data_IF_355825495905
#
_entry.id   IF_355825495905
#
_cell.length_a   1.000
_cell.length_b   1.000
_cell.length_c   1.000
_cell.angle_alpha   90.00
_cell.angle_beta   90.00
_cell.angle_gamma   90.00
#
_symmetry.space_group_name_H-M   'P 1'
#
loop_
_entity.id
_entity.type
_entity.pdbx_description
1 polymer ?
#
# COMPACT_ATOMS: atom_id res chain seq x y z
N UNK A 1 4.51 43.70 -11.73
CA UNK A 1 5.92 43.42 -12.28
C UNK A 1 7.15 44.09 -11.38
N UNK A 2 7.58 42.93 -10.97
CA UNK A 2 8.99 43.05 -10.40
C UNK A 2 9.55 41.62 -10.66
N UNK A 3 10.37 41.11 -11.36
CA UNK A 3 11.27 40.12 -11.23
C UNK A 3 12.27 39.88 -10.35
N UNK A 4 12.02 39.17 -9.02
CA UNK A 4 13.29 38.41 -8.61
C UNK A 4 13.89 37.37 -9.34
N UNK A 5 15.04 37.30 -9.73
CA UNK A 5 15.71 36.30 -10.38
C UNK A 5 16.59 35.76 -9.20
N UNK A 6 15.80 34.26 -8.40
CA UNK A 6 16.39 33.39 -7.76
C UNK A 6 17.40 31.91 -8.10
N UNK A 7 18.20 32.42 -8.62
CA UNK A 7 19.27 31.19 -8.70
C UNK A 7 19.12 30.09 -8.01
N UNK A 8 17.91 29.25 -7.83
CA UNK A 8 18.01 28.07 -7.67
C UNK A 8 18.78 26.73 -7.99
N UNK A 9 19.76 26.46 -6.94
CA UNK A 9 21.05 25.35 -6.95
C UNK A 9 19.86 24.24 -7.03
N UNK A 10 20.10 23.42 -8.07
CA UNK A 10 19.99 21.78 -8.37
C UNK A 10 20.16 21.17 -6.89
N UNK A 11 18.73 20.43 -6.11
CA UNK A 11 19.03 20.05 -5.03
C UNK A 11 18.40 18.92 -5.35
N UNK A 12 19.25 17.82 -5.06
CA UNK A 12 18.23 15.95 -5.40
C UNK A 12 17.47 15.82 -4.27
N UNK A 13 15.93 15.20 -5.18
CA UNK A 13 15.08 14.65 -4.97
C UNK A 13 14.74 13.30 -3.93
N UNK A 14 14.14 13.21 -2.98
CA UNK A 14 13.88 12.00 -2.43
C UNK A 14 12.48 11.35 -2.55
N UNK A 15 12.90 10.22 -3.50
CA UNK A 15 11.66 9.18 -4.08
C UNK A 15 11.82 7.99 -2.66
N UNK A 16 10.54 7.27 -2.32
CA UNK A 16 10.36 6.72 -1.13
C UNK A 16 9.70 5.42 -1.45
N UNK A 17 10.65 4.57 -1.66
CA UNK A 17 10.48 3.12 -2.22
C UNK A 17 9.53 2.18 -0.53
N UNK A 18 8.84 1.72 -0.83
CA UNK A 18 8.73 0.41 0.61
C UNK A 18 9.02 -1.03 -0.11
N UNK A 19 9.92 -1.43 0.06
CA UNK A 19 10.31 -3.09 0.16
C UNK A 19 10.17 -4.18 1.26
N UNK A 20 9.15 -5.01 0.21
CA UNK A 20 8.96 -5.94 0.99
C UNK A 20 10.05 -7.04 0.95
N UNK A 21 10.30 -8.00 2.12
CA UNK A 21 11.34 -9.28 2.04
C UNK A 21 11.66 -9.90 1.15
N UNK A 22 10.68 -10.26 0.07
CA UNK A 22 11.11 -11.07 -1.21
C UNK A 22 11.70 -9.85 -2.68
N UNK A 23 12.19 -8.81 -2.08
CA UNK A 23 12.54 -7.81 -3.04
C UNK A 23 14.20 -7.48 -2.68
N UNK A 24 14.73 -8.11 -1.63
CA UNK A 24 16.25 -7.08 -1.51
C UNK A 24 17.23 -8.18 -2.69
N UNK A 25 17.39 -7.61 -3.67
CA UNK A 25 17.85 -7.86 -4.95
C UNK A 25 19.21 -6.88 -5.40
N UNK A 26 20.14 -6.97 -5.23
CA UNK A 26 21.14 -6.36 -5.12
C UNK A 26 21.38 -5.10 -6.11
N UNK A 27 21.64 -3.83 -6.11
CA UNK A 27 22.30 -2.61 -6.63
C UNK A 27 23.53 -3.34 -7.26
N UNK A 28 23.95 -3.24 -8.62
CA UNK A 28 25.38 -3.26 -9.12
C UNK A 28 24.79 -4.09 -10.70
N UNK A 29 24.22 -5.06 -10.74
CA UNK A 29 23.71 -5.70 -12.04
C UNK A 29 22.30 -6.46 -11.55
N UNK A 30 21.54 -6.67 -11.92
CA UNK A 30 20.32 -7.12 -11.58
C UNK A 30 20.05 -8.38 -11.45
N UNK A 31 20.66 -9.40 -10.40
CA UNK A 31 20.85 -10.54 -10.80
C UNK A 31 20.81 -11.62 -8.91
N UNK A 32 19.70 -12.36 -9.07
CA UNK A 32 19.32 -12.75 -7.42
C UNK A 32 20.07 -13.70 -6.95
N UNK A 33 20.54 -13.90 -5.70
CA UNK A 33 21.52 -14.78 -5.23
C UNK A 33 20.68 -15.32 -4.04
N UNK A 34 20.90 -16.61 -3.59
CA UNK A 34 19.79 -17.37 -3.13
C UNK A 34 19.78 -17.44 -1.61
N UNK A 35 20.12 -16.42 -0.74
CA UNK A 35 20.60 -16.42 0.90
C UNK A 35 18.75 -16.13 1.51
N UNK A 36 18.22 -15.24 0.21
CA UNK A 36 17.30 -14.62 1.08
C UNK A 36 15.82 -14.84 1.08
N UNK A 37 15.97 -16.42 0.30
CA UNK A 37 14.62 -17.56 0.42
C UNK A 37 13.96 -17.93 1.59
N UNK A 38 13.39 -17.04 2.89
CA UNK A 38 12.53 -18.41 3.70
C UNK A 38 11.22 -17.58 3.36
N UNK A 39 10.84 -18.67 3.78
CA UNK A 39 9.20 -18.94 3.28
C UNK A 39 8.24 -17.98 4.06
N UNK A 40 7.70 -17.09 4.04
CA UNK A 40 6.57 -16.52 4.03
C UNK A 40 6.77 -15.05 5.11
N UNK A 41 8.35 -14.83 5.56
CA UNK A 41 8.46 -13.56 6.35
C UNK A 41 8.35 -12.44 5.44
N UNK A 42 7.52 -11.49 6.41
CA UNK A 42 7.36 -9.97 5.60
C UNK A 42 8.84 -9.35 6.83
N UNK A 43 9.58 -8.49 5.61
CA UNK A 43 10.99 -7.33 5.87
C UNK A 43 10.09 -5.84 5.84
N UNK A 44 10.22 -5.34 6.76
CA UNK A 44 9.80 -3.75 6.50
C UNK A 44 10.84 -2.63 6.77
N UNK A 45 11.54 -2.22 5.53
CA UNK A 45 12.41 -0.99 5.44
C UNK A 45 11.83 -0.04 4.19
N UNK A 46 12.21 1.16 4.57
CA UNK A 46 12.06 2.17 3.73
C UNK A 46 12.97 2.58 3.11
N UNK A 47 13.26 2.39 1.75
CA UNK A 47 14.48 2.81 0.63
C UNK A 47 14.27 4.00 0.56
N UNK A 48 15.30 4.89 0.16
CA UNK A 48 14.86 6.41 -0.69
C UNK A 48 15.86 6.76 -1.77
N UNK A 49 15.04 6.31 -2.97
CA UNK A 49 15.76 6.64 -4.36
C UNK A 49 15.80 7.78 -4.50
N UNK A 50 16.87 8.13 -5.94
CA UNK A 50 16.72 9.21 -6.69
C UNK A 50 16.98 9.10 -7.87
N UNK A 51 15.87 9.96 -8.74
CA UNK A 51 15.90 9.87 -10.07
C UNK A 51 17.14 10.72 -10.90
N UNK A 52 18.10 10.01 -11.79
CA UNK A 52 18.84 11.00 -12.80
C UNK A 52 17.76 11.14 -14.00
N UNK A 53 17.27 12.77 -14.62
CA UNK A 53 16.52 12.75 -15.57
C UNK A 53 16.86 12.52 -16.69
N UNK A 54 18.25 11.93 -17.09
CA UNK A 54 18.83 11.31 -18.71
C UNK A 54 18.77 10.02 -18.89
N UNK A 55 18.41 8.87 -18.01
CA UNK A 55 18.73 7.68 -18.54
C UNK A 55 17.46 6.32 -17.71
N UNK A 56 16.62 7.04 -17.42
CA UNK A 56 15.71 6.32 -16.32
C UNK A 56 16.00 4.97 -15.55
N UNK A 57 17.37 5.29 -14.86
CA UNK A 57 17.95 4.64 -14.01
C UNK A 57 17.64 5.12 -12.63
N UNK A 58 17.07 4.49 -11.78
CA UNK A 58 17.07 4.73 -10.42
C UNK A 58 17.95 4.22 -9.09
N UNK A 59 18.66 5.19 -8.67
CA UNK A 59 19.79 4.89 -7.81
C UNK A 59 19.18 5.07 -6.41
N UNK A 60 19.35 4.25 -5.20
CA UNK A 60 19.51 4.30 -4.06
C UNK A 60 20.48 5.11 -3.28
N UNK A 61 20.00 6.49 -2.99
CA UNK A 61 21.25 7.26 -2.31
C UNK A 61 21.40 7.03 -0.74
N UNK A 62 20.49 6.00 -0.30
CA UNK A 62 20.23 5.60 0.90
C UNK A 62 19.13 5.07 1.22
N UNK A 63 18.80 4.26 2.97
CA UNK A 63 18.22 3.20 3.18
C UNK A 63 17.81 3.40 4.46
N UNK A 64 16.57 3.84 4.92
CA UNK A 64 16.09 3.44 6.74
C UNK A 64 15.32 2.49 6.85
N UNK A 65 16.48 1.91 7.54
CA UNK A 65 15.25 0.52 8.59
C UNK A 65 15.95 0.49 9.61
N UNK A 66 15.23 -0.78 10.33
CA UNK A 66 15.33 -1.33 11.64
C UNK A 66 16.85 -2.28 12.16
N UNK A 67 17.70 -2.42 12.95
CA UNK A 67 18.57 -2.93 12.84
C UNK A 67 18.13 -4.54 13.16
N UNK A 68 16.79 -4.53 14.08
CA UNK A 68 16.22 -6.44 13.85
C UNK A 68 15.19 -6.31 13.68
N UNK A 69 14.75 -7.21 13.37
CA UNK A 69 13.13 -7.46 12.49
C UNK A 69 12.78 -8.08 14.29
N UNK A 70 11.33 -7.74 14.55
CA UNK A 70 11.13 -8.54 16.02
C UNK A 70 9.83 -9.09 15.76
N UNK A 71 9.76 -10.31 15.58
CA UNK A 71 8.40 -10.99 15.09
C UNK A 71 8.36 -12.15 16.09
N UNK A 72 7.02 -12.58 17.09
CA UNK A 72 6.94 -13.27 17.52
C UNK A 72 8.08 -14.25 18.86
N UNK A 73 8.00 -12.92 19.33
CA UNK A 73 9.25 -12.54 20.04
C UNK A 73 11.12 -13.17 19.91
N UNK A 74 10.82 -13.59 18.47
CA UNK A 74 12.30 -13.74 18.32
C UNK A 74 12.70 -12.32 17.50
N UNK A 75 14.67 -12.29 17.34
CA UNK A 75 15.25 -11.37 16.49
C UNK A 75 15.53 -12.03 15.25
N UNK A 76 15.58 -11.25 14.36
CA UNK A 76 15.70 -11.81 13.05
C UNK A 76 17.11 -10.23 12.70
N UNK A 77 18.42 -10.42 12.17
CA UNK A 77 19.38 -9.62 11.87
C UNK A 77 19.25 -8.56 10.72
N UNK A 78 18.13 -8.01 10.48
CA UNK A 78 17.61 -6.95 9.02
C UNK A 78 18.70 -6.39 8.90
N UNK A 79 19.75 -5.51 9.40
CA UNK A 79 20.80 -4.91 8.67
C UNK A 79 21.75 -5.57 8.61
N UNK A 80 22.21 -6.69 8.89
CA UNK A 80 23.52 -7.65 8.67
C UNK A 80 22.79 -8.32 7.09
N UNK A 81 21.89 -8.64 7.07
CA UNK A 81 20.80 -8.89 5.70
C UNK A 81 20.95 -7.99 4.93
N UNK A 82 20.63 -6.96 5.04
CA UNK A 82 20.74 -5.78 4.13
C UNK A 82 22.09 -5.42 3.71
N UNK A 83 22.69 -5.17 4.51
CA UNK A 83 24.34 -4.72 4.03
C UNK A 83 25.12 -5.79 3.35
N UNK A 84 24.59 -6.80 3.26
CA UNK A 84 25.20 -8.11 2.27
C UNK A 84 25.23 -7.62 1.10
N UNK A 85 23.85 -7.03 0.42
CA UNK A 85 23.46 -6.88 -0.82
C UNK A 85 23.51 -5.60 -1.55
N UNK A 86 24.17 -4.34 -0.11
CA UNK A 86 24.33 -3.02 -0.86
C UNK A 86 25.51 -2.49 -0.19
N UNK A 87 26.02 -1.57 -0.99
CA UNK A 87 26.65 -0.04 -0.35
C UNK A 87 25.96 0.70 -0.32
N UNK A 88 24.72 1.15 -0.19
CA UNK A 88 24.29 1.89 0.05
C UNK A 88 24.20 2.70 1.77
N UNK A 89 24.77 4.23 1.69
CA UNK A 89 24.47 4.45 3.15
C UNK A 89 23.22 3.75 3.55
N UNK A 90 23.62 3.25 4.87
CA UNK A 90 21.96 2.84 5.77
C UNK A 90 21.91 4.18 7.06
N UNK A 91 20.60 4.88 7.59
CA UNK A 91 20.41 4.94 8.75
C UNK A 91 19.31 3.87 9.19
N UNK A 92 20.21 3.80 10.65
CA UNK A 92 19.63 2.51 10.96
C UNK A 92 18.74 2.84 12.41
N UNK A 93 17.84 2.22 12.55
CA UNK A 93 16.22 2.75 13.78
C UNK A 93 16.24 1.41 14.72
N UNK A 94 16.33 1.78 16.10
CA UNK A 94 16.91 0.76 16.98
C UNK A 94 15.07 -0.13 16.59
N UNK A 95 15.64 -1.22 16.98
CA UNK A 95 13.98 -2.16 16.77
C UNK A 95 13.62 -1.98 18.35
N UNK A 96 14.19 -2.10 19.12
CA UNK A 96 14.24 -2.04 20.93
C UNK A 96 14.86 -1.00 21.65
N UNK A 97 14.03 -0.08 22.36
CA UNK A 97 14.71 0.78 23.31
C UNK A 97 15.78 1.59 22.68
N UNK A 98 16.33 1.93 22.57
CA UNK A 98 17.29 3.41 22.17
C UNK A 98 18.47 3.22 21.92
N UNK A 99 19.05 1.96 21.96
CA UNK A 99 20.42 1.43 21.27
C UNK A 99 20.04 0.52 20.23
N UNK A 100 21.47 0.73 19.22
CA UNK A 100 21.59 -0.34 18.51
C UNK A 100 22.36 -1.58 19.08
N UNK A 101 21.64 -2.87 18.52
CA UNK A 101 22.01 -3.95 18.51
C UNK A 101 23.00 -4.27 17.37
N UNK A 102 23.45 -3.75 17.02
CA UNK A 102 24.77 -4.24 15.75
C UNK A 102 25.71 -3.03 15.52
N UNK A 103 27.13 -3.30 15.63
CA UNK A 103 27.89 -2.67 15.34
C UNK A 103 27.74 -2.00 13.20
N UNK A 104 27.66 -0.65 13.47
CA UNK A 104 27.37 0.19 11.79
C UNK A 104 28.63 0.46 10.96
N UNK A 105 28.54 -0.08 9.82
CA UNK A 105 29.34 0.06 8.74
C UNK A 105 30.16 1.55 8.71
N UNK A 106 31.44 1.91 8.28
CA UNK A 106 31.62 3.32 8.19
C UNK A 106 31.16 3.79 6.95
N UNK A 107 30.58 4.99 7.65
CA UNK A 107 29.41 6.15 6.46
C UNK A 107 28.11 5.76 7.18
N UNK A 108 27.82 4.63 7.28
CA UNK A 108 26.40 4.82 8.20
C UNK A 108 26.20 5.32 8.94
N UNK A 109 25.02 5.48 9.58
CA UNK A 109 24.73 6.10 10.80
C UNK A 109 23.28 5.49 11.49
N UNK A 110 23.25 6.01 13.02
CA UNK A 110 22.06 5.50 13.84
C UNK A 110 20.80 7.05 13.44
N UNK A 111 20.19 6.35 13.71
CA UNK A 111 18.49 7.60 13.44
C UNK A 111 18.74 8.79 14.67
N UNK A 112 19.41 8.23 15.96
CA UNK A 112 19.74 9.16 16.69
C UNK A 112 20.47 10.37 16.07
N UNK A 113 21.44 9.85 15.38
CA UNK A 113 22.55 10.52 14.83
C UNK A 113 22.15 11.36 13.87
N UNK A 114 21.34 10.77 13.17
CA UNK A 114 20.50 11.34 11.64
C UNK A 114 19.05 12.78 11.69
N UNK A 115 18.79 12.67 13.38
CA UNK A 115 17.93 13.23 13.48
C UNK A 115 18.98 14.54 14.66
N UNK A 116 19.78 14.38 15.23
CA UNK A 116 20.73 15.39 15.77
C UNK A 116 21.56 16.08 15.03
N UNK A 117 21.40 16.21 13.76
CA UNK A 117 21.94 16.78 12.06
C UNK A 117 20.90 17.67 11.83
N UNK A 118 19.35 17.79 12.29
CA UNK A 118 18.42 18.69 11.90
C UNK A 118 18.60 19.63 13.58
N UNK A 119 19.16 19.18 14.56
CA UNK A 119 19.24 19.74 15.55
C UNK A 119 19.13 21.67 15.72
N UNK A 120 18.43 22.74 16.31
CA UNK A 120 18.75 23.53 15.94
C UNK A 120 17.88 24.25 14.67
N UNK A 121 17.72 23.35 13.52
CA UNK A 121 16.83 23.99 12.47
C UNK A 121 15.52 24.24 13.00
N UNK A 122 14.50 25.19 12.01
CA UNK A 122 13.53 25.20 12.08
C UNK A 122 12.58 23.98 11.89
N UNK A 123 11.49 23.33 12.84
CA UNK A 123 10.17 22.58 12.33
C UNK A 123 9.37 22.82 11.50
N UNK A 124 9.82 24.04 10.74
CA UNK A 124 8.79 24.24 9.32
C UNK A 124 9.73 24.78 8.25
N UNK A 125 9.47 23.23 7.42
CA UNK A 125 9.58 22.97 5.98
C UNK A 125 8.96 23.69 5.51
N UNK A 126 9.39 24.17 4.37
CA UNK A 126 8.91 24.60 2.95
C UNK A 126 8.34 23.70 2.29
N UNK A 127 7.19 23.18 2.25
CA UNK A 127 7.53 21.83 0.68
C UNK A 127 7.59 22.35 -0.75
N UNK A 128 8.15 21.19 -1.07
CA UNK A 128 8.96 21.49 -2.76
C UNK A 128 7.32 20.98 -3.74
N UNK A 129 7.55 22.27 -4.79
CA UNK A 129 6.28 22.18 -5.44
C UNK A 129 6.77 21.46 -6.69
N UNK A 130 5.81 20.17 -6.70
CA UNK A 130 6.42 19.10 -8.09
C UNK A 130 5.33 18.75 -8.92
N UNK A 131 5.56 18.61 -10.60
CA UNK A 131 4.46 18.16 -11.14
C UNK A 131 3.57 16.90 -10.59
N UNK A 132 2.44 16.63 -11.47
CA UNK A 132 1.77 15.63 -10.97
C UNK A 132 2.16 14.64 -11.20
N UNK A 133 2.89 14.35 -11.99
CA UNK A 133 3.66 12.84 -12.66
C UNK A 133 5.05 12.56 -12.29
N UNK A 134 5.86 13.46 -11.44
CA UNK A 134 6.42 13.74 -10.41
C UNK A 134 6.55 12.36 -9.58
N UNK A 135 7.28 11.44 -9.58
CA UNK A 135 7.22 10.15 -8.58
C UNK A 135 7.37 10.41 -7.50
N UNK A 136 6.54 9.67 -6.55
CA UNK A 136 6.78 9.74 -4.98
C UNK A 136 6.95 8.37 -3.84
N UNK A 137 6.12 7.44 -4.62
CA UNK A 137 6.78 6.36 -4.50
C UNK A 137 7.07 4.77 -5.50
N UNK A 138 7.99 3.81 -4.84
CA UNK A 138 8.00 2.59 -5.92
C UNK A 138 7.60 1.36 -4.82
N UNK A 139 6.22 0.84 -5.60
CA UNK A 139 5.85 -0.07 -5.31
C UNK A 139 5.97 -1.53 -5.75
N UNK A 140 7.00 -3.09 -5.28
CA UNK A 140 6.93 -3.97 -6.17
C UNK A 140 5.93 -4.80 -5.58
N UNK A 141 5.50 -5.32 -6.83
CA UNK A 141 4.44 -6.69 -6.75
C UNK A 141 5.41 -7.56 -6.76
N UNK A 142 4.98 -8.69 -6.71
CA UNK A 142 5.38 -10.55 -7.03
C UNK A 142 4.25 -11.00 -8.07
N UNK A 143 4.80 -10.72 -9.47
CA UNK A 143 4.58 -11.28 -10.50
C UNK A 143 4.31 -12.61 -10.39
N UNK A 144 3.55 -13.38 -11.25
CA UNK A 144 3.24 -14.48 -11.25
C UNK A 144 4.32 -15.52 -11.96
N UNK A 145 5.06 -14.55 -12.64
CA UNK A 145 5.96 -15.24 -13.59
C UNK A 145 7.04 -15.18 -13.47
N UNK A 146 8.11 -14.09 -12.89
CA UNK A 146 9.24 -13.69 -13.11
C UNK A 146 9.59 -12.46 -11.72
N UNK A 147 10.35 -11.88 -11.85
CA UNK A 147 11.58 -10.83 -11.48
C UNK A 147 10.30 -9.51 -10.88
N UNK A 148 10.10 -9.00 -9.77
CA UNK A 148 9.09 -8.14 -9.15
C UNK A 148 8.97 -6.90 -10.15
N UNK A 149 7.76 -6.37 -10.52
CA UNK A 149 7.28 -5.73 -10.80
C UNK A 149 7.40 -4.16 -9.79
N UNK A 150 8.52 -3.38 -10.76
CA UNK A 150 8.32 -1.82 -10.21
C UNK A 150 7.85 -0.95 -10.60
N UNK A 151 6.45 -0.71 -9.67
CA UNK A 151 5.42 0.09 -9.65
C UNK A 151 5.09 1.47 -9.81
N UNK A 152 5.77 2.94 -10.16
CA UNK A 152 5.76 3.98 -10.17
C UNK A 152 4.42 4.29 -9.34
N UNK A 153 4.14 5.42 -8.45
CA UNK A 153 3.47 5.99 -7.85
C UNK A 153 3.88 7.66 -8.28
N UNK A 154 2.75 8.47 -8.58
CA UNK A 154 2.70 9.82 -9.08
C UNK A 154 2.41 10.67 -7.81
N UNK A 155 2.13 11.97 -8.18
CA UNK A 155 1.28 13.08 -7.00
C UNK A 155 0.54 12.73 -7.04
N UNK A 156 -0.76 12.31 -8.16
CA UNK A 156 -1.84 11.57 -7.78
C UNK A 156 -2.18 10.75 -7.19
N UNK A 157 -1.26 9.54 -6.81
CA UNK A 157 -1.85 8.30 -6.55
C UNK A 157 -2.41 8.28 -4.93
N UNK A 158 -2.18 9.57 -4.54
CA UNK A 158 -2.34 10.28 -3.06
C UNK A 158 -3.73 10.35 -3.01
N UNK A 159 -3.49 11.64 -4.02
CA UNK A 159 -5.20 12.76 -4.22
C UNK A 159 -5.77 11.52 -4.41
N UNK A 160 -6.03 10.21 -5.68
CA UNK A 160 -6.49 8.92 -5.68
C UNK A 160 -6.95 8.32 -4.48
N UNK A 161 -6.15 8.40 -3.67
CA UNK A 161 -6.26 7.38 -2.05
C UNK A 161 -7.30 8.32 -1.33
N UNK A 162 -7.08 9.73 -1.16
CA UNK A 162 -7.96 10.59 -0.18
C UNK A 162 -9.42 10.51 -0.48
N UNK A 163 -9.23 10.75 -2.20
CA UNK A 163 -10.85 10.51 -2.67
C UNK A 163 -11.81 9.66 -2.83
N UNK A 164 -11.30 8.69 -2.86
CA UNK A 164 -12.02 6.88 -3.06
C UNK A 164 -12.48 6.44 -1.36
N UNK A 165 -11.18 6.88 -0.33
CA UNK A 165 -11.97 7.08 1.20
C UNK A 165 -12.55 7.61 1.48
N UNK A 166 -12.59 9.08 1.12
CA UNK A 166 -13.57 9.58 1.19
C UNK A 166 -15.28 9.51 0.91
N UNK A 167 -15.06 9.09 -1.03
CA UNK A 167 -16.16 9.29 -1.13
C UNK A 167 -17.16 7.27 -0.77
N UNK A 168 -15.95 6.66 -0.49
CA UNK A 168 -16.91 5.11 -0.30
C UNK A 168 -16.95 4.64 1.10
N UNK A 169 -16.06 5.26 2.08
CA UNK A 169 -15.83 4.86 3.20
C UNK A 169 -16.59 6.12 4.29
N UNK A 170 -17.06 7.46 3.33
CA UNK A 170 -17.25 8.44 4.47
C UNK A 170 -15.89 9.02 5.62
N UNK A 171 -14.82 8.70 4.78
CA UNK A 171 -13.71 9.14 5.65
C UNK A 171 -13.42 10.56 6.08
N UNK A 172 -13.88 10.98 7.42
CA UNK A 172 -13.80 12.52 8.14
C UNK A 172 -13.10 13.08 8.98
N UNK A 173 -12.28 14.63 8.96
CA UNK A 173 -11.57 15.06 10.17
C UNK A 173 -12.42 14.34 11.10
N UNK A 174 -11.08 13.93 12.46
CA UNK A 174 -11.57 13.21 13.65
C UNK A 174 -12.03 11.64 13.41
N UNK A 175 -12.12 11.18 12.14
CA UNK A 175 -11.84 9.56 12.41
C UNK A 175 -10.67 8.93 12.64
N UNK A 176 -10.86 8.01 13.66
CA UNK A 176 -9.37 7.09 13.52
C UNK A 176 -9.32 6.14 12.60
N UNK A 177 -9.12 5.93 11.29
CA UNK A 177 -8.78 5.02 10.73
C UNK A 177 -7.71 3.68 11.05
N UNK A 178 -7.99 2.61 10.52
CA UNK A 178 -7.14 1.27 11.07
C UNK A 178 -7.64 0.31 9.87
N UNK A 179 -6.13 -0.36 9.30
CA UNK A 179 -6.28 -1.13 8.79
C UNK A 179 -4.87 -1.81 8.91
N UNK A 180 -5.07 -3.78 9.24
CA UNK A 180 -3.95 -3.87 10.14
C UNK A 180 -2.98 -4.09 8.73
N UNK A 181 -2.38 -3.52 8.10
CA UNK A 181 -1.32 -3.86 7.40
C UNK A 181 -0.27 -3.30 7.18
N UNK A 182 0.72 -4.19 7.08
CA UNK A 182 2.54 -3.52 6.50
C UNK A 182 2.29 -2.45 5.78
N UNK A 183 3.52 -1.80 6.44
CA UNK A 183 3.33 -0.23 5.27
C UNK A 183 4.09 -0.66 3.77
N UNK A 184 4.60 -1.76 3.67
CA UNK A 184 5.46 -2.24 2.36
C UNK A 184 4.18 -2.28 1.28
N UNK A 185 3.36 -3.34 1.37
CA UNK A 185 2.42 -3.18 0.95
C UNK A 185 1.18 -2.02 0.33
N UNK A 186 0.69 -2.07 -0.52
CA UNK A 186 -0.71 -1.21 -1.29
C UNK A 186 -0.89 -0.60 -0.27
N UNK A 187 -2.21 -1.61 0.69
CA UNK A 187 -2.85 -0.62 1.56
C UNK A 187 -2.17 0.23 2.44
N UNK A 188 -0.67 0.01 2.96
CA UNK A 188 0.07 0.99 3.95
C UNK A 188 -0.03 2.20 3.28
N UNK A 189 0.19 2.71 2.11
CA UNK A 189 0.64 3.50 1.78
C UNK A 189 -0.78 4.35 1.56
N UNK A 190 -2.07 3.43 0.65
CA UNK A 190 -3.29 3.66 0.60
C UNK A 190 -3.91 4.36 2.10
N UNK A 191 -3.46 3.50 3.14
CA UNK A 191 -4.02 4.01 4.69
C UNK A 191 -3.33 5.58 5.08
N UNK A 192 -1.78 5.55 5.18
CA UNK A 192 -1.32 6.70 4.99
C UNK A 192 -1.67 7.99 4.39
N UNK A 193 -2.42 7.68 2.94
CA UNK A 193 -2.61 9.08 2.10
C UNK A 193 -4.00 9.43 2.18
N UNK A 194 -4.92 8.68 2.33
CA UNK A 194 -6.15 8.64 2.74
C UNK A 194 -6.63 9.45 4.36
N UNK A 195 -5.65 8.75 5.03
CA UNK A 195 -6.31 9.64 6.52
C UNK A 195 -5.20 11.42 6.62
N UNK A 196 -4.29 11.29 5.90
CA UNK A 196 -3.62 12.72 6.01
C UNK A 196 -4.34 13.49 4.73
N UNK A 197 -5.16 13.31 4.00
CA UNK A 197 -5.20 14.11 3.01
C UNK A 197 -6.93 14.11 3.20
N UNK A 198 -7.52 13.47 4.41
CA UNK A 198 -9.21 13.63 4.84
C UNK A 198 -8.71 14.16 6.27
N UNK A 199 -7.89 14.49 6.77
CA UNK A 199 -7.83 14.81 7.85
C UNK A 199 -8.02 14.57 9.00
N UNK A 200 -7.90 13.21 8.98
CA UNK A 200 -8.05 11.75 9.89
C UNK A 200 -6.75 11.17 10.68
N UNK A 201 -7.38 10.64 11.58
CA UNK A 201 -5.97 10.20 12.45
C UNK A 201 -5.66 8.28 11.75
N UNK A 202 -4.45 8.27 11.48
CA UNK A 202 -3.95 7.20 11.54
C UNK A 202 -3.73 5.92 12.70
N UNK A 203 -4.61 4.98 12.70
CA UNK A 203 -4.01 4.13 13.94
C UNK A 203 -3.27 3.13 13.74
N UNK A 204 -1.93 3.15 13.71
CA UNK A 204 -0.44 2.21 13.80
C UNK A 204 -1.22 1.02 14.88
N UNK A 205 -0.88 -0.18 14.80
CA UNK A 205 -0.57 -1.44 15.62
C UNK A 205 0.77 -2.09 15.22
N UNK A 206 1.33 -2.03 16.05
CA UNK A 206 3.05 -2.72 15.99
C UNK A 206 2.38 -3.90 16.72
N UNK A 207 2.05 -5.27 15.92
CA UNK A 207 2.09 -6.63 16.64
C UNK A 207 1.23 -7.91 15.32
N UNK A 208 0.95 -8.92 16.22
CA UNK A 208 -0.23 -9.41 15.34
C UNK A 208 -1.58 -9.57 15.26
N UNK A 209 -1.44 -8.87 14.17
CA UNK A 209 -3.33 -8.73 14.16
C UNK A 209 -4.35 -9.78 14.37
N UNK A 210 -3.61 -11.17 14.35
CA UNK A 210 -4.45 -12.18 14.29
C UNK A 210 -5.72 -12.19 15.56
N UNK A 211 -5.04 -11.55 16.78
CA UNK A 211 -5.29 -11.67 18.32
C UNK A 211 -6.17 -11.23 18.78
N UNK A 212 -7.03 -11.57 20.05
CA UNK A 212 -7.24 -10.28 20.89
C UNK A 212 -6.34 -9.10 21.21
N UNK A 213 -5.46 -9.02 21.42
CA UNK A 213 -4.57 -7.39 21.35
C UNK A 213 -4.67 -7.23 19.90
N UNK A 214 -5.07 -7.16 18.67
CA UNK A 214 -5.53 -6.17 17.97
C UNK A 214 -6.62 -5.99 17.90
N UNK A 215 -7.96 -6.56 18.53
CA UNK A 215 -9.20 -6.27 18.45
C UNK A 215 -9.11 -5.05 19.93
N UNK A 216 -8.52 -5.48 21.00
CA UNK A 216 -8.40 -4.73 22.43
C UNK A 216 -8.51 -3.16 21.92
N UNK A 217 -7.06 -3.16 20.97
CA UNK A 217 -6.12 -1.66 20.65
C UNK A 217 -7.25 -1.17 19.86
N UNK A 218 -8.12 -1.67 18.44
CA UNK A 218 -9.68 -1.12 17.61
C UNK A 218 -10.30 -0.57 19.14
N UNK A 219 -10.70 -1.39 19.63
CA UNK A 219 -11.58 -0.59 21.18
C UNK A 219 -10.68 0.87 21.68
N UNK A 220 -9.79 0.26 22.77
CA UNK A 220 -8.66 1.48 23.33
C UNK A 220 -8.25 2.81 22.33
N UNK A 221 -8.10 2.28 20.77
CA UNK A 221 -7.88 3.95 20.30
C UNK A 221 -8.91 4.29 19.63
N UNK A 222 -9.96 3.91 19.86
CA UNK A 222 -11.27 4.31 19.67
C UNK A 222 -11.57 4.21 17.78
N UNK A 223 -11.17 3.25 17.23
CA UNK A 223 -10.50 3.18 16.11
C UNK A 223 -12.31 3.53 15.50
N UNK A 224 -12.44 4.61 14.08
CA UNK A 224 -14.44 4.66 13.83
C UNK A 224 -14.19 4.50 12.20
N UNK A 225 -13.20 4.14 11.80
CA UNK A 225 -13.12 3.08 10.29
C UNK A 225 -12.03 2.12 10.26
N UNK A 226 -12.81 0.89 10.34
CA UNK A 226 -11.87 -0.22 10.34
C UNK A 226 -11.67 -0.68 8.94
N UNK A 227 -10.63 -1.37 8.35
CA UNK A 227 -10.49 -2.33 7.62
C UNK A 227 -9.91 -3.66 8.07
N UNK A 228 -10.34 -3.97 7.36
CA UNK A 228 -9.91 -5.82 7.56
C UNK A 228 -9.81 -6.72 6.30
N UNK A 229 -9.35 -8.34 6.48
CA UNK A 229 -9.42 -9.01 5.52
C UNK A 229 -9.77 -9.67 5.80
N UNK A 230 -10.80 -10.89 5.13
CA UNK A 230 -11.98 -11.78 5.64
C UNK A 230 -11.38 -13.45 6.34
N UNK A 231 -9.58 -13.38 6.23
CA UNK A 231 -9.03 -14.57 7.19
C UNK A 231 -8.94 -13.86 8.32
N UNK A 232 -8.77 -12.80 8.71
CA UNK A 232 -8.45 -12.09 9.79
C UNK A 232 -10.08 -11.99 10.70
N UNK A 233 -10.81 -12.10 9.79
CA UNK A 233 -12.07 -12.05 10.68
C UNK A 233 -12.47 -13.28 10.94
N UNK A 234 -12.51 -14.50 10.36
CA UNK A 234 -12.51 -15.86 10.41
C UNK A 234 -11.43 -15.90 11.76
N UNK A 235 -10.79 -15.83 11.74
CA UNK A 235 -9.60 -15.96 13.07
C UNK A 235 -10.68 -15.15 14.44
N UNK A 236 -10.92 -14.24 14.14
CA UNK A 236 -11.26 -13.48 15.07
C UNK A 236 -12.63 -13.90 16.03
N UNK A 237 -13.11 -14.47 14.63
CA UNK A 237 -14.68 -15.12 15.13
C UNK A 237 -14.70 -16.48 15.53
N UNK A 238 -13.44 -17.16 14.89
CA UNK A 238 -13.41 -18.82 15.82
C UNK A 238 -12.50 -18.39 17.35
N UNK A 239 -11.65 -17.23 17.51
CA UNK A 239 -10.83 -17.14 18.66
C UNK A 239 -11.68 -16.18 19.75
N UNK A 240 -13.32 -16.16 19.05
CA UNK A 240 -14.11 -15.28 20.45
C UNK A 240 -13.33 -13.95 20.59
N UNK A 241 -12.32 -13.14 19.96
CA UNK A 241 -11.53 -12.56 20.02
C UNK A 241 -11.90 -10.97 20.28
N UNK A 242 -13.19 -10.74 20.25
CA UNK A 242 -13.99 -9.37 20.26
C UNK A 242 -15.13 -9.73 21.72
N UNK A 243 -15.09 -10.50 22.09
CA UNK A 243 -15.72 -11.12 23.46
C UNK A 243 -15.49 -9.87 24.60
N UNK A 244 -16.47 -9.13 25.23
CA UNK A 244 -16.53 -8.07 26.00
C UNK A 244 -15.69 -6.64 25.53
N UNK A 245 -15.64 -6.93 24.36
CA UNK A 245 -15.10 -5.25 23.65
C UNK A 245 -16.31 -4.94 23.38
N UNK A 246 -16.39 -3.56 23.45
CA UNK A 246 -16.89 -2.19 22.95
C UNK A 246 -16.67 -1.68 21.84
N UNK A 247 -17.51 -2.08 20.30
CA UNK A 247 -16.87 -1.44 18.95
C UNK A 247 -17.79 -0.27 18.41
N UNK A 248 -18.51 -0.31 19.69
CA UNK A 248 -19.49 0.61 19.09
C UNK A 248 -18.91 2.21 18.31
N UNK A 249 -17.77 2.44 18.75
CA UNK A 249 -17.19 3.61 18.22
C UNK A 249 -16.86 3.44 16.42
N UNK A 250 -16.85 2.51 16.01
CA UNK A 250 -17.05 2.21 14.71
C UNK A 250 -18.28 2.62 14.11
N UNK A 251 -18.11 3.01 12.90
CA UNK A 251 -18.92 3.74 12.02
C UNK A 251 -19.34 3.12 10.80
N UNK A 252 -17.75 2.72 10.07
CA UNK A 252 -17.80 2.23 8.91
C UNK A 252 -16.88 0.78 8.61
N UNK A 253 -16.86 -0.34 8.29
CA UNK A 253 -15.96 -1.34 8.18
C UNK A 253 -15.84 -1.46 6.89
N UNK A 254 -14.96 -1.88 6.55
CA UNK A 254 -14.19 -2.33 4.77
C UNK A 254 -13.31 -3.66 4.96
N UNK A 255 -13.43 -4.38 3.81
CA UNK A 255 -12.77 -5.60 3.58
C UNK A 255 -12.08 -5.54 2.36
N UNK A 256 -10.48 -6.32 2.46
CA UNK A 256 -10.28 -6.21 1.10
C UNK A 256 -9.24 -7.33 0.93
N UNK A 257 -8.54 -7.87 -0.30
CA UNK A 257 -7.83 -8.47 -0.45
C UNK A 257 -7.85 -10.11 -0.79
N UNK A 258 -9.37 -10.17 -0.12
CA UNK A 258 -10.08 -12.13 -0.35
C UNK A 258 -11.26 -11.74 -0.55
N UNK A 259 -12.09 -12.87 -1.37
CA UNK A 259 -13.61 -13.25 -1.51
C UNK A 259 -14.10 -13.27 0.27
N UNK A 260 -15.26 -12.51 0.48
CA UNK A 260 -15.70 -12.51 2.16
C UNK A 260 -16.67 -13.20 2.03
N UNK A 261 -16.82 -14.07 3.25
CA UNK A 261 -17.60 -14.89 3.77
C UNK A 261 -19.07 -14.35 4.11
N UNK A 262 -20.13 -14.44 3.52
CA UNK A 262 -21.39 -13.48 3.92
C UNK A 262 -21.76 -13.62 5.66
N UNK A 263 -21.19 -15.53 6.19
CA UNK A 263 -21.89 -15.21 7.59
C UNK A 263 -20.60 -14.91 8.50
N UNK A 264 -19.54 -14.72 8.09
CA UNK A 264 -18.15 -14.04 8.61
C UNK A 264 -18.11 -12.19 8.55
N UNK A 265 -18.75 -11.78 7.69
CA UNK A 265 -19.28 -10.52 7.76
C UNK A 265 -20.77 -9.98 8.27
N UNK A 266 -21.72 -11.24 8.49
CA UNK A 266 -22.64 -10.70 9.26
C UNK A 266 -22.15 -10.88 10.75
N UNK A 267 -21.48 -11.82 11.28
CA UNK A 267 -20.95 -12.01 12.47
C UNK A 267 -20.30 -10.14 12.69
N UNK A 268 -19.21 -10.16 12.14
CA UNK A 268 -18.54 -8.98 12.01
C UNK A 268 -19.19 -7.32 11.98
N UNK A 269 -20.22 -7.21 11.48
CA UNK A 269 -21.38 -6.34 11.55
C UNK A 269 -21.83 -6.04 12.68
N UNK A 270 -22.52 -7.24 13.20
CA UNK A 270 -23.25 -7.60 14.36
C UNK A 270 -22.21 -7.43 15.85
N UNK A 271 -20.83 -7.26 15.62
CA UNK A 271 -19.74 -6.71 16.65
C UNK A 271 -20.05 -4.90 16.54
N UNK A 272 -20.57 -4.20 15.27
CA UNK A 272 -20.33 -2.78 15.48
C UNK A 272 -21.72 -1.95 15.91
N UNK A 273 -23.16 -2.78 16.16
CA UNK A 273 -24.51 -2.67 16.05
C UNK A 273 -24.47 -2.71 14.62
N UNK A 274 -24.71 -3.41 13.65
CA UNK A 274 -24.24 -3.85 12.19
C UNK A 274 -24.40 -2.57 11.50
N UNK A 275 -22.87 -2.10 11.80
CA UNK A 275 -22.64 -1.16 10.53
C UNK A 275 -22.14 -1.18 9.13
N UNK A 276 -22.21 -0.53 8.08
CA UNK A 276 -21.89 -1.18 7.19
C UNK A 276 -20.56 -1.35 6.78
N UNK A 277 -20.43 -2.73 5.98
CA UNK A 277 -19.18 -3.18 5.73
C UNK A 277 -19.19 -2.73 3.89
N UNK A 278 -17.68 -2.60 3.82
CA UNK A 278 -18.28 -1.99 2.64
C UNK A 278 -16.52 -2.61 1.87
N UNK A 279 -16.99 -3.64 0.67
CA UNK A 279 -16.27 -4.87 -0.22
C UNK A 279 -15.36 -4.12 -1.08
N UNK A 280 -14.03 -3.88 -0.77
CA UNK A 280 -12.59 -3.61 -2.18
C UNK A 280 -12.07 -4.45 -2.42
N UNK A 281 -12.22 -4.24 -3.91
CA UNK A 281 -11.32 -5.04 -5.02
C UNK A 281 -10.24 -4.02 -5.48
N UNK A 282 -9.35 -4.13 -5.23
CA UNK A 282 -7.96 -2.90 -6.13
C UNK A 282 -7.02 -3.83 -6.27
N UNK A 283 -5.67 -2.96 -6.53
CA UNK A 283 -4.57 -3.20 -6.95
C UNK A 283 -3.27 -2.54 -6.87
N UNK A 284 -1.99 -2.85 -6.86
CA UNK A 284 -0.57 -1.75 -6.19
C UNK A 284 -1.06 -0.72 -7.86
N UNK A 285 -1.11 -1.29 -8.88
CA UNK A 285 -1.26 -0.89 -10.45
C UNK A 285 -2.27 0.43 -10.41
N UNK A 286 -3.39 0.10 -9.64
CA UNK A 286 -4.68 1.78 -9.40
C UNK A 286 -4.37 2.25 -8.81
N UNK A 287 -3.50 2.42 -7.29
CA UNK A 287 -3.39 3.18 -6.25
C UNK A 287 -4.87 3.26 -5.90
N UNK A 288 -6.02 2.21 -5.70
CA UNK A 288 -7.30 2.31 -5.63
C UNK A 288 -7.87 0.52 -5.83
N UNK A 289 -9.16 0.81 -5.58
CA UNK A 289 -9.59 -0.02 -6.38
C UNK A 289 -10.71 -0.13 -7.71
N UNK A 290 -11.23 -0.43 -8.09
CA UNK A 290 -11.52 -1.03 -9.75
C UNK A 290 -13.23 -0.92 -9.20
N UNK A 291 -13.58 -1.63 -8.41
CA UNK A 291 -15.02 -2.57 -8.15
C UNK A 291 -14.86 -2.18 -6.36
N UNK A 292 -15.67 -1.59 -6.06
CA UNK A 292 -16.55 -1.34 -4.79
C UNK A 292 -17.74 -1.44 -4.16
N UNK A 293 -17.75 -1.48 -2.46
CA UNK A 293 -19.44 -1.11 -1.59
C UNK A 293 -19.32 0.37 -2.04
N UNK A 294 -20.84 0.95 -1.67
CA UNK A 294 -21.30 2.23 -1.63
C UNK A 294 -21.64 2.55 -0.21
N UNK A 295 -21.82 3.53 0.65
CA UNK A 295 -22.61 3.80 1.66
C UNK A 295 -24.04 4.41 0.67
N UNK A 296 -24.17 4.66 -0.03
CA UNK A 296 -25.02 5.61 -0.46
C UNK A 296 -26.07 4.82 -1.44
N UNK A 297 -26.05 3.31 -1.80
CA UNK A 297 -26.86 2.56 -1.73
C UNK A 297 -26.83 0.82 -1.41
N UNK A 298 -28.22 -0.30 -1.76
CA UNK A 298 -28.05 -1.34 -0.83
C UNK A 298 -27.05 -1.64 -0.82
N UNK A 299 -26.53 -2.96 -0.01
CA UNK A 299 -25.19 -3.75 -0.21
C UNK A 299 -25.36 -4.85 0.45
N UNK A 300 -24.83 -5.87 -0.26
CA UNK A 300 -25.40 -7.43 -0.17
C UNK A 300 -23.63 -7.83 0.82
N UNK A 301 -23.95 -8.28 1.43
CA UNK A 301 -22.09 -8.59 2.22
C UNK A 301 -21.82 -10.08 1.42
N UNK A 302 -20.29 -10.02 1.19
CA UNK A 302 -19.41 -10.86 0.02
C UNK A 302 -19.68 -10.43 -1.17
N UNK A 303 -20.55 -9.28 -1.79
CA UNK A 303 -20.58 -8.58 -3.50
C UNK A 303 -20.19 -7.09 -3.35
N UNK A 304 -19.41 -6.48 -4.37
CA UNK A 304 -19.84 -4.88 -4.69
C UNK A 304 -20.80 -4.83 -4.93
N UNK A 305 -20.85 -3.40 -4.90
CA UNK A 305 -21.90 -2.92 -5.42
C UNK A 305 -22.00 -1.82 -6.50
N UNK A 306 -20.66 -1.38 -7.03
CA UNK A 306 -20.66 -0.84 -8.44
C UNK A 306 -18.97 -0.36 -8.56
N UNK A 307 -19.18 -0.05 -9.56
CA UNK A 307 -17.13 0.72 -10.19
C UNK A 307 -17.25 1.57 -9.37
N UNK A 308 -15.77 1.59 -8.94
CA UNK A 308 -14.93 2.36 -8.69
C UNK A 308 -15.31 4.09 -9.38
N UNK A 309 -15.26 5.45 -8.55
CA UNK A 309 -15.00 6.80 -9.74
C UNK A 309 -14.37 6.63 -10.77
N UNK A 310 -13.08 6.03 -10.80
CA UNK A 310 -11.66 6.22 -11.53
C UNK A 310 -11.13 4.71 -12.03
N UNK A 311 -12.24 3.99 -12.37
CA UNK A 311 -11.92 2.75 -13.07
C UNK A 311 -13.31 2.47 -13.99
N UNK A 312 -13.05 1.94 -15.13
CA UNK A 312 -14.04 1.50 -16.02
C UNK A 312 -13.74 -0.13 -15.97
N UNK A 313 -14.59 -0.80 -16.15
CA UNK A 313 -14.31 -2.76 -15.81
C UNK A 313 -15.51 -2.96 -17.26
N UNK A 314 -15.04 -4.46 -17.94
CA UNK A 314 -15.71 -5.20 -18.25
C UNK A 314 -15.73 -6.74 -17.85
N UNK A 315 -16.64 -7.49 -17.88
CA UNK A 315 -16.44 -8.86 -18.21
C UNK A 315 -16.27 -9.91 -19.32
N UNK A 316 -15.20 -10.04 -19.60
CA UNK A 316 -15.47 -10.69 -20.88
C UNK A 316 -15.67 -12.77 -20.72
N UNK A 317 -16.39 -12.69 -21.78
CA UNK A 317 -16.38 -14.54 -22.11
C UNK A 317 -15.16 -14.77 -22.45
N UNK A 318 -15.38 -16.52 -22.34
CA UNK A 318 -13.73 -17.35 -22.78
C UNK A 318 -13.61 -17.03 -24.24
N UNK A 319 -14.04 -16.41 -25.18
CA UNK A 319 -13.17 -15.79 -26.03
C UNK A 319 -13.08 -14.27 -26.14
N UNK A 320 -12.95 -13.98 -25.07
CA UNK A 320 -12.39 -11.95 -24.98
C UNK A 320 -13.44 -11.18 -25.42
N UNK A 321 -14.62 -11.88 -26.00
CA UNK A 321 -15.80 -10.52 -25.71
C UNK A 321 -16.52 -10.34 -24.53
N UNK A 322 -16.86 -8.89 -24.37
CA UNK A 322 -17.45 -8.16 -23.22
C UNK A 322 -18.73 -8.60 -23.73
N UNK A 323 -19.40 -8.84 -22.37
CA UNK A 323 -21.13 -8.84 -22.07
C UNK A 323 -21.72 -8.10 -22.14
N UNK A 324 -22.95 -8.07 -22.39
CA UNK A 324 -23.50 -6.59 -22.37
C UNK A 324 -23.93 -6.09 -20.85
N UNK A 325 -24.12 -4.35 -20.88
CA UNK A 325 -24.21 -4.00 -19.53
C UNK A 325 -25.41 -4.79 -19.22
N UNK A 326 -26.11 -4.70 -17.93
CA UNK A 326 -27.39 -4.87 -17.39
C UNK A 326 -27.55 -6.48 -17.53
N UNK A 327 -26.87 -7.53 -18.10
CA UNK A 327 -26.89 -8.71 -18.28
C UNK A 327 -26.30 -9.95 -17.24
N UNK A 328 -26.57 -10.88 -16.17
CA UNK A 328 -26.18 -12.18 -15.68
C UNK A 328 -24.75 -12.33 -16.42
N UNK A 329 -23.59 -12.36 -16.09
CA UNK A 329 -22.52 -12.70 -16.55
C UNK A 329 -21.49 -13.79 -15.21
N UNK A 330 -20.54 -14.37 -16.11
CA UNK A 330 -19.23 -14.76 -15.36
C UNK A 330 -18.31 -14.78 -15.97
N UNK A 331 -17.16 -14.54 -15.92
CA UNK A 331 -15.91 -14.14 -16.99
C UNK A 331 -14.99 -13.52 -16.08
N UNK A 332 -13.49 -13.44 -17.04
CA UNK A 332 -12.53 -12.04 -16.89
C UNK A 332 -12.93 -10.83 -16.80
N UNK A 333 -11.97 -10.43 -15.63
CA UNK A 333 -12.21 -9.10 -15.49
C UNK A 333 -11.69 -7.98 -16.75
N UNK A 334 -12.08 -7.40 -17.96
CA UNK A 334 -11.03 -6.29 -18.61
C UNK A 334 -11.08 -5.11 -17.65
N UNK A 335 -9.59 -4.09 -17.18
CA UNK A 335 -9.67 -2.86 -17.01
C UNK A 335 -9.42 -1.86 -17.85
N UNK A 336 -10.30 -0.94 -17.61
CA UNK A 336 -10.11 0.58 -18.79
C UNK A 336 -9.38 1.66 -17.24
N UNK A 337 -8.42 1.52 -17.39
CA UNK A 337 -7.51 2.66 -16.59
C UNK A 337 -8.46 4.07 -16.94
N UNK A 338 -9.12 4.44 -16.00
CA UNK A 338 -9.22 6.06 -15.94
C UNK A 338 -7.83 7.02 -15.01
N UNK A 339 -6.93 7.32 -16.28
CA UNK A 339 -5.70 7.47 -15.71
C UNK A 339 -5.34 8.62 -14.67
N UNK A 340 -6.68 8.76 -14.07
CA UNK A 340 -6.48 9.62 -12.74
C UNK A 340 -5.72 8.33 -11.55
N UNK A 341 -4.29 8.76 -11.34
CA UNK A 341 -3.37 8.31 -10.52
C UNK A 341 -3.21 7.21 -10.05
N UNK A 342 -3.72 5.89 -11.76
CA UNK A 342 -3.12 4.77 -12.06
C UNK A 342 -1.50 4.98 -12.84
N UNK A 343 -0.84 3.84 -12.23
CA UNK A 343 0.45 3.78 -12.91
C UNK A 343 0.53 3.49 -14.20
N UNK A 344 0.95 4.35 -15.51
CA UNK A 344 0.96 3.91 -16.74
C UNK A 344 2.41 3.27 -17.02
N UNK A 345 3.35 3.06 -16.27
CA UNK A 345 4.52 2.30 -16.83
C UNK A 345 5.33 1.34 -15.61
N UNK A 346 5.73 0.41 -16.29
CA UNK A 346 6.73 -0.20 -15.15
C UNK A 346 8.15 0.31 -15.20
N UNK A 347 9.03 0.49 -14.18
CA UNK A 347 10.37 1.02 -14.03
C UNK A 347 11.68 -0.03 -14.52
N UNK A 348 11.07 -1.49 -13.96
CA UNK A 348 12.01 -2.70 -14.81
C UNK A 348 11.63 -3.46 -16.06
N UNK A 349 10.26 -3.60 -16.27
CA UNK A 349 9.82 -4.08 -17.44
C UNK A 349 9.12 -3.44 -18.50
N UNK A 350 8.66 -3.81 -19.50
CA UNK A 350 7.74 -3.20 -20.52
C UNK A 350 6.21 -3.11 -19.95
N UNK A 351 6.30 -2.29 -20.00
CA UNK A 351 4.60 -2.03 -19.54
C UNK A 351 3.36 -2.67 -20.45
N UNK A 352 3.65 -2.50 -21.26
CA UNK A 352 2.38 -2.67 -22.80
C UNK A 352 2.56 -4.26 -22.92
N UNK A 353 3.86 -4.69 -22.70
CA UNK A 353 4.10 -6.58 -22.95
C UNK A 353 3.02 -7.19 -21.64
N UNK A 354 3.49 -6.49 -20.64
CA UNK A 354 3.33 -6.98 -18.89
C UNK A 354 1.73 -7.05 -18.98
N UNK A 355 1.00 -5.96 -19.48
CA UNK A 355 -0.72 -5.63 -19.26
C UNK A 355 -1.36 -5.85 -20.06
N UNK A 356 -0.73 -5.74 -22.01
CA UNK A 356 -1.89 -5.30 -22.76
C UNK A 356 -1.49 -6.38 -23.82
N UNK A 357 -0.56 -7.11 -24.45
CA UNK A 357 -0.23 -7.86 -24.78
C UNK A 357 -1.06 -8.78 -24.94
N UNK A 358 -1.87 -9.86 -26.34
CA UNK A 358 -2.73 -10.61 -26.12
C UNK A 358 -4.04 -10.28 -25.68
N UNK A 359 -4.48 -8.71 -25.25
CA UNK A 359 -5.68 -8.40 -24.89
C UNK A 359 -6.47 -7.91 -25.69
N UNK A 360 -7.88 -8.79 -25.91
CA UNK A 360 -8.89 -7.73 -26.70
C UNK A 360 -8.86 -6.44 -27.32
N UNK A 361 -9.13 -5.90 -28.02
CA UNK A 361 -10.21 -4.46 -28.10
C UNK A 361 -11.23 -4.43 -28.55
N UNK A 362 -11.67 -3.06 -27.42
CA UNK A 362 -13.17 -2.85 -27.90
C UNK A 362 -13.35 -1.19 -27.49
N UNK A 363 -14.50 -0.79 -28.82
CA UNK A 363 -14.50 0.55 -28.66
C UNK A 363 -13.08 1.34 -29.11
N UNK A 364 -12.04 0.63 -29.12
CA UNK A 364 -11.14 1.01 -30.79
C UNK A 364 -9.89 1.63 -29.05
N UNK A 365 -9.86 0.63 -28.24
CA UNK A 365 -8.88 0.89 -26.73
C UNK A 365 -8.59 -0.82 -26.12
N UNK A 366 -7.27 -0.83 -26.11
CA UNK A 366 -6.73 -1.61 -25.66
C UNK A 366 -6.99 -1.86 -23.54
N UNK A 367 -7.06 -3.31 -23.34
CA UNK A 367 -7.24 -3.69 -22.33
C UNK A 367 -6.28 -3.74 -21.50
N UNK A 368 -6.03 -3.93 -20.37
CA UNK A 368 -5.27 -4.72 -18.82
C UNK A 368 -6.06 -5.32 -18.33
N UNK A 369 -5.46 -6.87 -18.43
CA UNK A 369 -6.15 -7.94 -17.00
C UNK A 369 -5.76 -7.31 -15.67
N UNK A 370 -6.77 -7.53 -15.17
CA UNK A 370 -6.69 -7.48 -13.48
C UNK A 370 -5.78 -8.81 -13.27
N UNK A 371 -4.61 -8.57 -12.76
CA UNK A 371 -3.44 -9.77 -12.23
C UNK A 371 -4.37 -10.26 -11.50
N UNK A 372 -5.20 -10.55 -11.01
CA UNK A 372 -5.55 -11.38 -9.56
C UNK A 372 -6.92 -12.23 -9.52
N UNK A 373 -8.05 -11.93 -10.52
CA UNK A 373 -9.41 -12.56 -10.19
C UNK A 373 -10.26 -12.80 -11.54
N UNK A 374 -10.91 -13.69 -11.84
CA UNK A 374 -12.11 -14.32 -12.32
C UNK A 374 -13.19 -13.94 -11.57
N UNK A 375 -14.00 -12.85 -12.10
CA UNK A 375 -15.54 -12.93 -11.35
C UNK A 375 -16.61 -13.75 -11.51
#
# INVERSE_FOLDING_TARGET
MQRGHYLFGNHPWWLCCCVNSRQFCTSGDWHPHEGCKSKGNLYSGLTVATSTSHERRYYTNFMIFQDFIIRGGKKFPLYSCVMKGTSCKAIVIPATGDCLGVTLRDGDMSWKDFLSRAAGRSPMYSPVYQSADALINILFSSGTTGEPKAIPWTQLCPIRCGADTWANLDVRPKDISCLPTNLGWVMGPIQLFSCFLNGATLALYHGSPLGRGFCKFVQDAHVSALGSVPSLVKLWKAGNHTKGLDWTKIRVLATTGEASDIDDNLWLSSRTCYKPIVECCGGTELASSFIQGSLLQPQVFGAFSGASMSTGFVILDEQGNPYPDDVPCSGEVGLFPLYFGATDRLLNADHDKVYFDGMPVYRGRVWSLSPQFSI
#
